data_IF_753235764377
#
_entry.id   IF_753235764377
#
_cell.length_a   1.000
_cell.length_b   1.000
_cell.length_c   1.000
_cell.angle_alpha   90.00
_cell.angle_beta   90.00
_cell.angle_gamma   90.00
#
_symmetry.space_group_name_H-M   'P 1'
#
loop_
_entity.id
_entity.type
_entity.pdbx_description
1 polymer ?
#
# COMPACT_ATOMS: atom_id res chain seq x y z
N UNK A 1 7.21 10.95 -3.17
CA UNK A 1 6.37 11.62 -4.41
C UNK A 1 5.98 13.08 -4.37
N UNK A 2 5.58 13.46 -2.73
CA UNK A 2 5.09 14.88 -2.41
C UNK A 2 6.48 16.13 -2.99
N UNK A 3 7.32 15.45 -2.67
CA UNK A 3 8.72 16.27 -3.13
C UNK A 3 10.25 16.11 -4.03
N UNK A 4 9.11 15.58 -5.33
CA UNK A 4 10.43 15.20 -6.37
C UNK A 4 10.28 16.78 -7.10
N UNK A 5 11.66 16.85 -7.98
CA UNK A 5 11.96 18.01 -8.09
C UNK A 5 11.79 18.52 -9.48
N UNK A 6 10.76 17.61 -10.23
CA UNK A 6 10.12 17.30 -11.25
C UNK A 6 9.55 16.32 -12.06
N UNK A 7 8.48 16.88 -12.66
CA UNK A 7 7.37 15.74 -13.02
C UNK A 7 8.26 14.77 -13.94
N UNK A 8 8.09 13.34 -13.98
CA UNK A 8 8.53 12.37 -14.00
C UNK A 8 7.66 12.09 -15.79
N UNK A 9 8.55 11.89 -17.43
CA UNK A 9 7.47 11.37 -18.39
C UNK A 9 6.89 9.96 -18.62
N UNK A 10 7.77 9.14 -17.57
CA UNK A 10 7.21 7.85 -17.48
C UNK A 10 7.59 7.48 -15.96
N UNK A 11 5.94 6.89 -15.17
CA UNK A 11 6.05 6.22 -14.03
C UNK A 11 5.49 5.05 -14.28
N UNK A 12 6.23 3.97 -13.06
CA UNK A 12 6.15 2.89 -13.16
C UNK A 12 5.70 2.75 -11.10
N UNK A 13 4.33 2.30 -11.14
CA UNK A 13 3.82 2.19 -9.81
C UNK A 13 3.88 0.01 -9.93
N UNK A 14 4.38 -0.45 -8.30
CA UNK A 14 4.54 -1.37 -7.98
C UNK A 14 3.51 -2.09 -7.57
N UNK A 15 2.57 -2.74 -7.77
CA UNK A 15 1.44 -2.92 -6.64
C UNK A 15 0.00 -1.98 -6.57
N UNK A 16 -0.71 -2.78 -6.99
CA UNK A 16 -2.04 -1.87 -7.19
C UNK A 16 -3.12 -2.05 -6.60
N UNK A 17 -2.74 -1.90 -5.32
CA UNK A 17 -3.47 -1.85 -3.96
C UNK A 17 -4.04 -0.39 -4.31
N UNK A 18 -4.42 0.17 -3.07
CA UNK A 18 -4.97 1.39 -2.86
C UNK A 18 -4.63 2.45 -3.43
N UNK A 19 -3.19 2.65 -2.66
CA UNK A 19 -2.65 3.58 -2.68
C UNK A 19 -2.09 3.79 -4.34
N UNK A 20 -1.40 2.34 -4.59
CA UNK A 20 -0.57 2.47 -6.33
C UNK A 20 -1.66 3.03 -7.35
N UNK A 21 -2.99 2.49 -7.04
CA UNK A 21 -4.16 2.86 -8.13
C UNK A 21 -4.56 4.41 -7.46
N UNK A 22 -4.55 4.96 -6.59
CA UNK A 22 -4.62 6.60 -6.39
C UNK A 22 -3.69 7.28 -6.88
N UNK A 23 -2.16 6.37 -6.69
CA UNK A 23 -0.88 7.47 -7.35
C UNK A 23 -1.20 7.55 -8.88
N UNK A 24 -1.21 6.11 -9.14
CA UNK A 24 -1.48 6.10 -11.05
C UNK A 24 -2.80 7.12 -11.29
N UNK A 25 -3.69 6.65 -10.82
CA UNK A 25 -4.50 8.03 -11.28
C UNK A 25 -4.31 9.18 -11.77
N UNK A 26 -3.60 9.54 -10.20
CA UNK A 26 -3.26 11.23 -10.25
C UNK A 26 -2.31 11.58 -10.86
N UNK A 27 -1.14 10.99 -10.87
CA UNK A 27 -0.33 10.96 -12.48
C UNK A 27 -0.51 10.66 -13.62
N UNK A 28 -1.67 9.93 -14.36
CA UNK A 28 -2.05 10.11 -15.28
C UNK A 28 -2.94 11.04 -15.97
N UNK A 29 -4.04 11.85 -14.94
CA UNK A 29 -4.46 13.27 -14.85
C UNK A 29 -3.48 13.79 -15.50
N UNK A 30 -2.58 13.68 -14.89
CA UNK A 30 -1.20 15.03 -15.35
C UNK A 30 -0.59 14.96 -16.90
N UNK A 31 -1.19 13.86 -17.28
CA UNK A 31 -0.37 13.52 -18.49
C UNK A 31 0.89 12.43 -18.71
N UNK A 32 0.95 12.04 -17.65
CA UNK A 32 2.34 11.20 -17.52
C UNK A 32 1.49 9.78 -17.38
N UNK A 33 3.02 8.99 -19.14
CA UNK A 33 2.85 7.95 -18.83
C UNK A 33 2.83 6.79 -18.10
N UNK A 34 1.89 6.46 -17.41
CA UNK A 34 2.19 5.54 -16.28
C UNK A 34 1.35 3.50 -16.30
N UNK A 35 2.57 3.42 -15.76
CA UNK A 35 2.45 2.00 -16.24
C UNK A 35 2.11 1.44 -14.37
N UNK A 36 1.56 0.19 -14.46
CA UNK A 36 0.94 -0.31 -13.16
C UNK A 36 1.22 -1.98 -13.07
N UNK A 37 2.06 -2.17 -12.45
CA UNK A 37 2.24 -3.77 -12.18
C UNK A 37 2.11 -4.23 -11.08
N UNK A 38 1.21 -5.60 -10.86
CA UNK A 38 1.32 -6.46 -9.75
C UNK A 38 1.12 -7.71 -10.16
N UNK A 39 1.64 -8.62 -9.47
CA UNK A 39 1.52 -9.80 -9.64
C UNK A 39 0.74 -10.64 -9.32
N UNK A 40 -0.60 -9.91 -8.54
CA UNK A 40 -2.40 -10.23 -8.77
C UNK A 40 -2.65 -10.23 -10.42
N UNK A 41 -3.62 -10.99 -10.69
CA UNK A 41 -3.90 -11.10 -11.74
C UNK A 41 -5.18 -9.76 -11.65
N UNK A 42 -5.55 -9.36 -10.25
CA UNK A 42 -6.88 -8.77 -10.37
C UNK A 42 -6.20 -7.54 -9.45
N UNK A 43 -6.31 -6.30 -9.28
CA UNK A 43 -6.43 -5.43 -8.37
C UNK A 43 -7.57 -5.10 -7.61
N UNK A 44 -7.12 -4.60 -6.38
CA UNK A 44 -8.23 -4.23 -5.04
C UNK A 44 -9.27 -5.77 -4.92
N UNK A 45 -8.58 -6.73 -4.81
CA UNK A 45 -9.70 -7.98 -4.29
C UNK A 45 -10.63 -7.84 -3.12
N UNK A 46 -10.97 -6.79 -2.67
CA UNK A 46 -11.69 -6.37 -1.48
C UNK A 46 -12.90 -6.21 -1.86
N UNK A 47 -12.92 -5.18 -3.19
CA UNK A 47 -14.13 -4.92 -3.44
C UNK A 47 -14.47 -5.17 -4.80
N UNK A 48 -16.23 -5.30 -4.95
CA UNK A 48 -17.09 -5.85 -6.14
C UNK A 48 -15.68 -5.85 -7.32
N UNK A 49 -16.40 -7.02 -8.09
CA UNK A 49 -15.87 -6.83 -9.65
C UNK A 49 -15.91 -6.16 -10.40
N UNK A 50 -17.24 -5.90 -10.74
CA UNK A 50 -18.10 -4.92 -11.32
C UNK A 50 -17.35 -3.78 -11.47
N UNK A 51 -17.31 -3.26 -9.99
CA UNK A 51 -16.74 -1.74 -10.16
C UNK A 51 -15.16 -1.55 -10.06
N UNK A 52 -14.55 -2.71 -10.00
CA UNK A 52 -12.78 -2.54 -10.32
C UNK A 52 -12.34 -2.81 -11.66
N UNK A 53 -13.02 -3.48 -12.67
CA UNK A 53 -13.27 -3.34 -14.17
C UNK A 53 -13.82 -2.32 -14.85
N UNK A 54 -14.64 -1.67 -13.81
CA UNK A 54 -15.09 -0.80 -14.83
C UNK A 54 -14.11 0.94 -14.10
N UNK A 55 -13.48 0.49 -13.01
CA UNK A 55 -12.11 1.86 -12.57
C UNK A 55 -11.30 1.32 -13.47
N UNK A 56 -10.76 0.02 -13.75
CA UNK A 56 -9.65 -0.06 -14.44
C UNK A 56 -9.82 0.23 -16.18
N UNK A 57 -11.35 0.15 -16.89
CA UNK A 57 -11.64 0.83 -17.44
C UNK A 57 -11.20 2.07 -18.41
N UNK A 58 -11.92 3.24 -16.98
CA UNK A 58 -12.04 4.32 -17.34
C UNK A 58 -9.89 4.41 -16.69
N UNK A 59 -9.24 3.95 -16.01
CA UNK A 59 -7.93 3.86 -15.94
C UNK A 59 -7.53 4.12 -16.87
N UNK A 60 -7.46 3.24 -18.25
CA UNK A 60 -6.73 2.40 -19.25
C UNK A 60 -7.28 3.72 -20.02
N UNK A 61 -8.51 4.23 -20.52
CA UNK A 61 -8.95 5.11 -20.89
C UNK A 61 -8.14 6.85 -20.81
N UNK A 62 -7.51 6.69 -19.30
CA UNK A 62 -6.98 7.96 -19.24
C UNK A 62 -5.57 7.79 -19.34
N UNK A 63 -5.11 6.56 -20.06
CA UNK A 63 -3.77 6.59 -20.67
C UNK A 63 -3.14 5.34 -20.13
N UNK A 64 -3.38 4.96 -18.39
CA UNK A 64 -2.92 4.02 -17.36
C UNK A 64 -2.63 2.73 -18.20
N UNK A 65 -1.33 1.80 -18.51
CA UNK A 65 -0.94 0.37 -18.85
C UNK A 65 -0.99 0.00 -17.35
N UNK A 66 -1.93 -1.61 -17.81
CA UNK A 66 -1.98 -2.37 -16.15
C UNK A 66 -0.75 -4.28 -17.19
N UNK A 67 -0.24 -4.08 -16.41
CA UNK A 67 0.75 -4.94 -16.31
C UNK A 67 0.35 -6.10 -15.07
N UNK A 68 -0.49 -6.92 -14.86
CA UNK A 68 -1.38 -7.55 -13.91
C UNK A 68 -0.78 -9.26 -13.90
N UNK A 69 -0.64 -10.01 -13.39
CA UNK A 69 -0.09 -11.55 -12.98
C UNK A 69 1.38 -10.65 -13.28
N UNK A 70 2.16 -10.00 -13.34
CA UNK A 70 3.40 -10.19 -13.26
C UNK A 70 4.18 -9.26 -12.01
N UNK A 71 5.55 -10.53 -11.60
CA UNK A 71 5.89 -9.75 -10.36
C UNK A 71 7.49 -9.24 -10.68
N UNK A 72 7.84 -8.11 -10.61
CA UNK A 72 8.99 -7.35 -10.54
C UNK A 72 10.22 -8.48 -9.53
N UNK A 73 10.90 -8.34 -10.74
CA UNK A 73 12.77 -9.52 -10.11
C UNK A 73 13.33 -8.30 -9.49
N UNK A 74 13.56 -7.52 -10.34
CA UNK A 74 14.91 -6.06 -10.17
C UNK A 74 14.66 -4.93 -10.48
N UNK A 75 15.64 -3.89 -9.28
CA UNK A 75 15.15 -2.88 -10.30
C UNK A 75 16.75 -2.02 -10.08
N UNK A 76 16.39 -1.13 -11.27
CA UNK A 76 17.90 -1.00 -11.29
C UNK A 76 18.08 0.42 -11.64
N UNK A 77 19.30 1.31 -10.82
CA UNK A 77 18.87 2.71 -11.52
C UNK A 77 20.21 2.86 -12.35
N UNK A 78 19.93 3.31 -13.81
CA UNK A 78 21.23 3.87 -14.63
C UNK A 78 21.05 5.38 -14.79
N UNK A 79 22.35 5.61 -14.38
CA UNK A 79 23.16 7.08 -14.17
C UNK A 79 22.95 7.67 -15.90
N UNK A 80 23.68 6.81 -16.51
CA UNK A 80 23.83 7.44 -17.72
C UNK A 80 23.57 6.56 -19.11
N UNK A 81 22.84 7.43 -19.61
CA UNK A 81 23.63 8.99 -20.26
C UNK A 81 22.11 9.93 -20.17
N UNK A 82 21.16 9.40 -19.33
CA UNK A 82 20.32 10.18 -18.39
C UNK A 82 19.28 9.03 -17.57
N UNK A 83 19.69 9.79 -16.31
CA UNK A 83 19.13 9.09 -14.51
C UNK A 83 17.59 8.58 -15.48
N UNK A 84 17.72 6.82 -15.22
CA UNK A 84 16.39 6.14 -14.84
C UNK A 84 16.27 4.72 -14.55
N UNK A 85 14.84 4.18 -14.24
CA UNK A 85 14.92 3.36 -13.86
C UNK A 85 14.46 2.27 -14.52
N UNK A 86 15.65 0.88 -14.38
CA UNK A 86 15.30 -0.31 -15.51
C UNK A 86 14.45 -1.20 -14.84
N UNK A 87 13.11 -1.31 -15.01
CA UNK A 87 12.18 -2.92 -14.13
C UNK A 87 12.52 -3.90 -14.73
N UNK A 88 12.79 -4.95 -14.04
CA UNK A 88 12.82 -6.32 -15.01
C UNK A 88 11.76 -7.15 -14.32
N UNK A 89 10.87 -7.49 -14.67
CA UNK A 89 10.10 -8.92 -14.48
C UNK A 89 10.40 -9.71 -14.63
N UNK A 90 9.81 -11.19 -13.84
CA UNK A 90 10.21 -12.20 -14.05
C UNK A 90 9.85 -13.33 -14.95
N UNK A 91 8.95 -12.60 -15.93
CA UNK A 91 8.50 -12.78 -17.58
C UNK A 91 9.77 -12.78 -18.54
N UNK A 92 11.15 -11.65 -17.94
CA UNK A 92 11.59 -11.60 -19.13
C UNK A 92 11.87 -9.81 -19.73
N UNK A 93 10.59 -9.45 -18.97
CA UNK A 93 10.14 -8.43 -19.69
C UNK A 93 11.02 -6.93 -18.79
N UNK A 94 10.90 -5.94 -19.60
CA UNK A 94 11.67 -4.70 -18.86
C UNK A 94 10.99 -3.43 -19.66
N UNK A 95 10.81 -2.49 -18.30
CA UNK A 95 9.87 -1.05 -18.14
C UNK A 95 11.07 -0.76 -17.74
N UNK A 96 11.16 0.98 -18.76
CA UNK A 96 12.05 1.85 -18.57
C UNK A 96 11.15 3.13 -17.78
N UNK A 97 11.42 3.75 -16.64
CA UNK A 97 10.78 4.67 -16.07
C UNK A 97 12.03 5.84 -15.40
N UNK A 98 11.70 7.13 -15.57
CA UNK A 98 11.75 8.34 -14.82
C UNK A 98 12.08 7.95 -13.38
N UNK A 99 10.46 7.33 -12.66
CA UNK A 99 10.24 7.38 -12.02
C UNK A 99 9.71 5.98 -11.12
N UNK A 100 10.07 5.48 -9.75
CA UNK A 100 9.20 4.24 -9.70
C UNK A 100 8.44 4.07 -8.57
N UNK A 101 6.98 3.87 -8.01
CA UNK A 101 6.62 4.05 -6.89
C UNK A 101 6.49 2.64 -6.38
N UNK A 102 7.19 1.77 -5.43
CA UNK A 102 7.01 0.80 -4.63
C UNK A 102 5.83 1.17 -3.56
N UNK A 103 4.79 0.48 -3.68
CA UNK A 103 3.75 0.38 -3.19
C UNK A 103 2.99 -0.98 -2.78
N UNK A 104 3.44 -2.07 -2.40
CA UNK A 104 3.79 -3.41 -2.78
C UNK A 104 2.99 -4.21 -1.44
N UNK A 105 2.31 -3.27 -0.56
CA UNK A 105 1.73 -3.42 0.67
C UNK A 105 2.28 -2.58 2.04
N UNK A 106 2.03 -2.95 3.42
CA UNK A 106 2.73 -2.11 4.34
C UNK A 106 2.53 -3.81 5.80
N UNK A 107 3.45 -3.29 6.25
CA UNK A 107 4.38 -4.50 7.65
C UNK A 107 3.59 -3.22 9.26
N UNK A 108 3.45 -4.09 9.81
CA UNK A 108 3.42 -3.32 11.24
C UNK A 108 5.03 -2.74 11.65
N UNK A 109 4.75 -1.67 12.74
CA UNK A 109 6.13 -1.14 12.95
C UNK A 109 6.35 -1.61 14.39
N UNK A 110 6.53 -3.14 13.98
CA UNK A 110 6.16 -3.56 16.11
C UNK A 110 7.68 -4.04 16.85
N UNK A 111 8.81 -4.03 15.12
CA UNK A 111 9.62 -4.50 15.46
C UNK A 111 10.36 -4.08 17.03
N UNK A 112 10.79 -2.98 16.98
CA UNK A 112 10.84 -1.54 18.07
C UNK A 112 10.29 -1.94 19.09
N UNK A 113 8.88 -2.33 19.44
CA UNK A 113 8.46 -2.32 21.10
C UNK A 113 8.59 -3.28 21.85
N UNK A 114 9.05 -4.19 21.68
CA UNK A 114 9.90 -5.33 23.06
C UNK A 114 8.68 -6.07 23.15
N UNK A 115 7.93 -6.68 22.05
CA UNK A 115 6.49 -7.02 22.50
C UNK A 115 6.79 -8.60 23.28
N UNK A 116 7.74 -8.93 23.26
CA UNK A 116 8.25 -10.54 23.74
C UNK A 116 8.68 -10.41 25.58
N UNK A 117 8.24 -9.43 25.81
CA UNK A 117 8.62 -8.51 27.75
C UNK A 117 6.83 -8.86 28.41
N UNK A 118 6.06 -8.43 26.84
CA UNK A 118 4.68 -8.53 27.98
C UNK A 118 4.02 -9.95 27.02
N UNK A 119 4.35 -10.94 26.11
CA UNK A 119 4.09 -11.83 25.83
C UNK A 119 3.40 -11.75 24.51
N UNK A 120 3.39 -10.47 24.38
CA UNK A 120 2.37 -9.89 22.47
C UNK A 120 3.13 -10.88 21.86
N UNK A 121 2.10 -11.39 20.99
CA UNK A 121 2.58 -12.03 19.13
C UNK A 121 2.08 -11.21 18.25
N UNK A 122 2.82 -10.92 16.97
CA UNK A 122 2.47 -9.84 16.02
C UNK A 122 2.03 -11.61 14.85
N UNK A 123 1.31 -10.76 13.97
CA UNK A 123 1.00 -11.87 12.81
C UNK A 123 2.05 -11.70 11.69
N UNK A 124 2.23 -12.33 10.62
CA UNK A 124 3.60 -12.78 9.41
C UNK A 124 3.85 -10.92 8.95
N UNK A 125 2.39 -10.40 9.43
CA UNK A 125 2.97 -8.64 8.73
C UNK A 125 3.16 -7.63 9.86
N UNK A 126 3.69 -7.91 11.10
CA UNK A 126 3.98 -7.49 12.43
C UNK A 126 2.60 -6.83 12.52
N UNK A 127 1.67 -7.44 12.64
CA UNK A 127 0.30 -6.58 13.35
C UNK A 127 -0.34 -7.64 14.59
N UNK A 128 -0.86 -6.73 15.45
CA UNK A 128 -1.24 -7.07 16.24
C UNK A 128 -2.27 -7.62 16.57
N UNK A 129 -3.25 -8.72 17.15
CA UNK A 129 -4.63 -8.67 17.30
C UNK A 129 -5.32 -8.64 18.57
N UNK A 130 -6.64 -7.83 18.43
CA UNK A 130 -7.18 -7.27 19.03
C UNK A 130 -8.90 -7.30 19.36
N UNK A 131 -9.19 -7.22 20.24
CA UNK A 131 -11.01 -7.73 20.53
C UNK A 131 -11.61 -6.58 20.00
N UNK A 132 -13.01 -6.60 19.94
CA UNK A 132 -13.99 -5.56 19.73
C UNK A 132 -13.64 -4.39 20.54
N UNK A 133 -13.04 -4.47 21.77
CA UNK A 133 -12.63 -3.31 22.49
C UNK A 133 -11.24 -2.50 22.22
N UNK A 134 -10.40 -3.42 21.07
CA UNK A 134 -9.30 -2.94 21.07
C UNK A 134 -8.49 -3.36 22.02
N UNK A 135 -8.66 -4.23 22.95
CA UNK A 135 -7.77 -4.71 23.52
C UNK A 135 -7.00 -6.22 23.04
N UNK A 136 -5.51 -6.19 23.48
CA UNK A 136 -4.65 -7.61 22.91
C UNK A 136 -4.81 -8.53 23.56
N UNK A 137 -4.26 -9.41 23.68
CA UNK A 137 -4.52 -10.97 24.25
C UNK A 137 -3.83 -10.15 25.91
N UNK A 138 -3.21 -9.09 26.21
CA UNK A 138 -2.76 -9.00 27.54
C UNK A 138 -3.53 -7.55 27.65
N UNK A 139 -4.47 -8.23 28.92
CA UNK A 139 -5.60 -6.83 29.10
C UNK A 139 -5.83 -5.54 29.72
N UNK A 140 -4.39 -4.86 29.76
CA UNK A 140 -4.47 -4.09 29.96
C UNK A 140 -2.88 -2.79 29.35
N UNK A 141 -3.43 -3.80 27.73
CA UNK A 141 -2.60 -3.42 26.47
C UNK A 141 -3.69 -3.16 25.28
N UNK A 142 -3.80 -2.00 24.84
CA UNK A 142 -4.83 -1.89 23.60
C UNK A 142 -3.46 -2.01 22.54
N UNK A 143 -4.33 -1.79 21.32
CA UNK A 143 -3.81 -1.59 20.30
C UNK A 143 -5.01 -0.71 18.79
N UNK A 144 -4.37 0.18 18.04
CA UNK A 144 -5.59 0.94 17.23
C UNK A 144 -4.71 1.33 15.84
N UNK A 145 -5.29 1.44 15.32
CA UNK A 145 -4.65 1.85 13.90
C UNK A 145 -3.64 1.25 12.97
N UNK A 146 -2.78 1.25 11.99
CA UNK A 146 -2.40 0.56 11.28
C UNK A 146 -1.86 -0.54 11.88
N UNK A 147 -1.31 -0.43 12.82
CA UNK A 147 -0.74 -1.45 13.73
C UNK A 147 -1.74 -2.92 14.15
N UNK A 148 -2.88 -2.36 13.82
CA UNK A 148 -4.17 -4.08 14.07
C UNK A 148 -4.53 -3.91 12.37
N UNK A 149 -4.31 -3.38 11.29
CA UNK A 149 -4.11 -3.93 9.97
C UNK A 149 -5.75 -3.07 9.44
N UNK A 150 -6.38 -3.63 8.90
CA UNK A 150 -7.09 -3.00 7.76
C UNK A 150 -8.28 -1.92 8.41
N UNK A 151 -8.42 -1.37 8.55
CA UNK A 151 -8.55 -0.90 7.03
C UNK A 151 -7.13 0.33 6.84
N UNK A 152 -6.74 0.50 8.08
CA UNK A 152 -5.51 0.93 7.89
C UNK A 152 -5.84 2.45 7.20
N UNK A 153 -6.52 3.50 7.83
CA UNK A 153 -6.81 4.61 7.23
C UNK A 153 -6.96 5.80 8.55
N UNK A 154 -5.91 6.72 8.07
CA UNK A 154 -6.07 8.06 9.51
C UNK A 154 -7.55 8.26 9.93
N UNK A 155 -8.47 8.57 9.62
CA UNK A 155 -9.92 8.38 10.21
C UNK A 155 -10.01 7.56 10.80
N UNK A 156 -10.16 6.37 10.18
CA UNK A 156 -10.60 4.99 10.74
C UNK A 156 -9.48 4.98 11.94
N UNK A 157 -8.66 5.12 12.25
CA UNK A 157 -7.33 5.35 13.23
C UNK A 157 -7.85 5.85 14.26
N UNK A 158 -7.92 7.36 13.96
CA UNK A 158 -8.78 7.91 15.11
C UNK A 158 -9.37 7.57 16.00
N UNK A 159 -10.80 7.04 15.11
CA UNK A 159 -11.69 6.63 16.20
C UNK A 159 -11.37 5.39 16.62
N UNK A 160 -10.74 4.10 16.42
CA UNK A 160 -10.50 3.19 16.88
C UNK A 160 -9.30 4.02 18.26
N UNK A 161 -8.39 4.50 18.09
CA UNK A 161 -8.03 5.15 19.19
C UNK A 161 -8.91 5.98 20.33
N UNK A 162 -9.82 6.41 20.09
CA UNK A 162 -10.89 6.99 20.78
C UNK A 162 -11.53 5.74 21.68
N UNK A 163 -12.20 4.47 20.88
CA UNK A 163 -13.19 3.78 21.31
C UNK A 163 -12.15 3.14 21.98
N UNK A 164 -10.76 2.70 21.98
CA UNK A 164 -9.67 2.15 22.85
C UNK A 164 -9.36 2.69 24.41
N UNK A 165 -9.63 4.31 23.75
CA UNK A 165 -9.45 4.78 25.31
C UNK A 165 -10.80 4.81 26.00
N UNK A 166 -11.76 5.09 26.01
CA UNK A 166 -12.72 4.98 26.20
C UNK A 166 -13.01 3.54 27.09
N UNK A 167 -12.84 2.69 26.18
CA UNK A 167 -12.37 1.03 26.83
C UNK A 167 -11.30 0.79 27.68
N UNK A 168 -10.88 1.04 27.67
CA UNK A 168 -9.42 1.63 28.60
C UNK A 168 -9.75 2.33 30.14
N UNK A 169 -10.62 3.05 30.41
CA UNK A 169 -11.16 4.16 30.97
C UNK A 169 -12.66 3.62 31.25
N UNK A 170 -13.56 2.78 31.51
CA UNK A 170 -14.85 2.17 31.34
C UNK A 170 -15.74 3.03 30.97
N UNK A 171 -15.51 4.70 30.08
CA UNK A 171 -16.59 5.46 29.21
C UNK A 171 -17.35 4.59 28.27
N UNK A 172 -18.84 4.67 28.63
CA UNK A 172 -19.68 4.08 27.61
C UNK A 172 -19.51 5.26 26.25
N UNK A 173 -19.60 4.47 25.25
CA UNK A 173 -19.39 5.37 24.47
C UNK A 173 -20.57 5.36 22.95
#
# INVERSE_FOLDING_TARGET
LLHIPSLPRRFTVVGAGVIGVEYASMFAALGIEVTVVDKRDRPLEFLDRELVDELLHQMRNAGVTFRLGETVERLEVVEKPSRHVVVSLESGKRLVSDLVLFSAGRIGATDHLNLSATGLKTDDRGRLAVDHEYRTSVPHIFAAGDVIGFPSLATTSAEQGRLAACAAFGIDT
#
